data_IF_852448735874
#
_entry.id   IF_852448735874
#
_cell.length_a   1.000
_cell.length_b   1.000
_cell.length_c   1.000
_cell.angle_alpha   90.00
_cell.angle_beta   90.00
_cell.angle_gamma   90.00
#
_symmetry.space_group_name_H-M   'P 1'
#
loop_
_entity.id
_entity.type
_entity.pdbx_description
1 polymer ?
#
# COMPACT_ATOMS: atom_id res chain seq x y z
N UNK A 1 9.66 -11.38 -17.43
CA UNK A 1 8.59 -11.80 -17.38
C UNK A 1 8.80 -13.55 -16.21
N UNK A 2 9.63 -14.24 -15.83
CA UNK A 2 9.31 -14.79 -15.27
C UNK A 2 10.21 -14.14 -13.46
N UNK A 3 11.56 -13.47 -13.60
CA UNK A 3 11.67 -12.40 -12.54
C UNK A 3 10.34 -11.53 -11.99
N UNK A 4 9.40 -11.09 -13.29
CA UNK A 4 8.66 -9.99 -12.46
C UNK A 4 7.86 -10.76 -11.90
N UNK A 5 7.60 -11.82 -12.22
CA UNK A 5 6.24 -12.82 -11.24
C UNK A 5 6.82 -12.96 -10.38
N UNK A 6 8.38 -13.66 -10.46
CA UNK A 6 9.13 -13.96 -8.86
C UNK A 6 8.80 -12.91 -7.68
N UNK A 7 9.14 -11.66 -7.91
CA UNK A 7 9.80 -10.50 -7.46
C UNK A 7 7.94 -10.01 -6.98
N UNK A 8 7.02 -10.45 -8.00
CA UNK A 8 5.70 -10.04 -7.38
C UNK A 8 4.87 -11.14 -6.33
N UNK A 9 5.42 -12.30 -6.39
CA UNK A 9 4.71 -13.47 -5.72
C UNK A 9 5.54 -13.14 -4.23
N UNK A 10 6.89 -12.96 -4.10
CA UNK A 10 7.85 -12.58 -2.73
C UNK A 10 7.31 -11.28 -1.83
N UNK A 11 6.96 -10.17 -2.91
CA UNK A 11 6.59 -9.03 -2.17
C UNK A 11 4.90 -9.18 -2.03
N UNK A 12 4.26 -9.94 -2.62
CA UNK A 12 3.01 -10.55 -1.90
C UNK A 12 2.93 -11.44 -0.77
N UNK A 13 3.85 -12.11 -0.62
CA UNK A 13 4.15 -13.05 0.73
C UNK A 13 4.49 -12.36 1.40
N UNK A 14 5.07 -11.93 1.63
CA UNK A 14 6.10 -10.75 2.89
C UNK A 14 5.18 -9.30 3.31
N UNK A 15 4.48 -8.98 2.20
CA UNK A 15 2.88 -8.10 2.70
C UNK A 15 1.92 -8.85 3.34
N UNK A 16 1.68 -10.44 3.22
CA UNK A 16 0.71 -11.01 3.64
C UNK A 16 1.23 -11.46 5.31
N UNK A 17 2.41 -11.78 4.95
CA UNK A 17 2.81 -11.92 6.69
C UNK A 17 2.64 -10.78 7.32
N UNK A 18 3.19 -9.64 6.99
CA UNK A 18 3.27 -8.13 7.61
C UNK A 18 1.74 -7.86 7.86
N UNK A 19 1.12 -8.23 7.34
CA UNK A 19 -0.43 -8.15 7.32
C UNK A 19 -1.46 -8.61 8.95
N UNK A 20 -0.59 -9.93 8.64
CA UNK A 20 -0.63 -10.88 9.39
C UNK A 20 -0.23 -10.75 11.23
N UNK A 21 1.33 -10.29 11.17
CA UNK A 21 1.61 -9.43 12.13
C UNK A 21 0.88 -8.45 12.91
N UNK A 22 0.86 -7.55 11.62
CA UNK A 22 -0.35 -6.48 12.45
C UNK A 22 -1.47 -6.58 13.07
N UNK A 23 -2.34 -7.47 12.55
CA UNK A 23 -3.65 -8.27 12.95
C UNK A 23 -3.14 -9.11 14.52
N UNK A 24 -2.36 -9.75 14.50
CA UNK A 24 -2.06 -10.97 15.90
C UNK A 24 -1.44 -9.26 17.38
N UNK A 25 -1.25 -8.56 16.71
CA UNK A 25 -0.34 -7.37 17.58
C UNK A 25 -1.12 -6.41 17.67
N UNK A 26 -2.55 -5.84 16.50
CA UNK A 26 -3.23 -4.95 16.86
C UNK A 26 -4.04 -4.86 17.91
N UNK A 27 -4.45 -5.62 18.66
CA UNK A 27 -5.22 -5.79 19.88
C UNK A 27 -4.63 -5.01 21.18
N UNK A 28 -2.92 -5.34 20.97
CA UNK A 28 -2.24 -5.26 22.15
C UNK A 28 -1.40 -3.71 22.31
N UNK A 29 -1.44 -2.96 20.71
CA UNK A 29 -0.61 -1.78 20.33
C UNK A 29 -1.20 -0.80 19.39
N UNK A 30 -1.05 0.72 19.82
CA UNK A 30 -1.76 1.82 19.26
C UNK A 30 -1.06 1.37 17.93
N UNK A 31 -2.54 1.45 16.63
CA UNK A 31 -2.28 1.44 15.17
C UNK A 31 -0.95 2.56 14.88
N UNK A 32 -0.83 3.71 15.59
CA UNK A 32 0.26 4.54 15.21
C UNK A 32 1.41 3.80 15.41
N UNK A 33 1.60 3.65 16.60
CA UNK A 33 3.19 2.83 16.62
C UNK A 33 3.23 1.97 16.39
N UNK A 34 2.57 1.09 16.08
CA UNK A 34 2.86 -0.08 14.92
C UNK A 34 2.88 0.82 13.20
N UNK A 35 2.50 1.78 13.00
CA UNK A 35 2.77 2.28 11.76
C UNK A 35 3.80 2.86 12.05
N UNK A 36 4.70 3.95 12.69
CA UNK A 36 5.92 4.59 13.00
C UNK A 36 6.97 3.75 13.17
N UNK A 37 6.79 2.39 13.73
CA UNK A 37 8.04 1.42 13.75
C UNK A 37 7.91 0.62 12.46
N UNK A 38 7.14 0.21 11.73
CA UNK A 38 7.10 -0.38 10.39
C UNK A 38 8.03 0.65 9.49
N UNK A 39 7.38 1.97 9.18
CA UNK A 39 8.14 3.02 8.69
C UNK A 39 9.20 3.55 8.39
N UNK A 40 9.60 3.31 10.15
CA UNK A 40 11.23 3.70 10.65
C UNK A 40 12.25 2.87 10.17
N UNK A 41 11.78 1.74 10.73
CA UNK A 41 12.61 0.19 10.12
C UNK A 41 12.42 0.04 8.96
N UNK A 42 11.69 0.10 7.86
CA UNK A 42 11.65 0.29 7.01
C UNK A 42 12.62 1.27 5.50
N UNK A 43 12.77 2.79 6.52
CA UNK A 43 13.41 3.64 5.97
C UNK A 43 14.91 3.22 6.12
N UNK A 44 15.34 2.82 7.08
CA UNK A 44 16.49 2.48 8.07
C UNK A 44 16.86 1.41 6.99
N UNK A 45 16.12 -0.01 6.52
CA UNK A 45 16.57 -0.76 5.48
C UNK A 45 16.91 -0.75 4.17
N UNK A 46 16.04 0.98 3.59
CA UNK A 46 16.07 0.97 2.41
C UNK A 46 17.34 1.88 2.23
N UNK A 47 17.95 2.41 2.89
CA UNK A 47 18.71 4.02 3.53
C UNK A 47 19.66 3.47 2.38
N UNK A 48 20.87 2.32 2.53
CA UNK A 48 21.58 1.86 2.19
C UNK A 48 21.47 1.81 0.74
N UNK A 49 20.40 1.09 0.12
CA UNK A 49 20.62 0.93 -1.11
C UNK A 49 20.10 2.39 -1.84
N UNK A 50 19.14 2.93 -1.52
CA UNK A 50 18.31 3.88 -2.03
C UNK A 50 19.73 4.99 -1.90
N UNK A 51 20.36 5.09 -1.17
CA UNK A 51 21.65 6.29 -1.11
C UNK A 51 22.57 5.96 -2.37
N UNK A 52 22.92 4.48 -2.36
CA UNK A 52 23.76 3.88 -3.39
C UNK A 52 23.45 4.34 -4.77
N UNK A 53 21.93 4.43 -4.79
CA UNK A 53 21.21 4.57 -6.36
C UNK A 53 21.43 5.68 -7.44
N UNK A 54 21.99 5.64 -8.16
CA UNK A 54 22.23 6.39 -9.45
C UNK A 54 20.97 7.35 -9.72
N UNK A 55 21.09 8.55 -10.15
CA UNK A 55 20.18 9.85 -11.06
C UNK A 55 19.64 10.64 -9.71
N UNK A 56 20.03 10.53 -8.37
CA UNK A 56 19.05 11.45 -7.67
C UNK A 56 19.75 13.18 -8.24
N UNK A 57 20.02 13.45 -9.02
CA UNK A 57 20.30 14.68 -9.89
C UNK A 57 18.91 14.80 -10.77
N UNK A 58 18.01 13.32 -10.57
CA UNK A 58 17.04 13.64 -11.51
C UNK A 58 15.46 13.99 -10.60
N UNK A 59 16.03 14.30 -9.17
CA UNK A 59 14.99 14.49 -8.47
C UNK A 59 14.69 15.95 -9.01
N UNK A 60 13.62 16.83 -9.17
CA UNK A 60 13.11 18.05 -9.51
C UNK A 60 12.03 18.07 -8.29
N UNK A 61 11.83 19.43 -8.16
CA UNK A 61 10.61 19.87 -7.27
C UNK A 61 9.54 19.18 -7.25
N UNK A 62 9.02 19.16 -8.68
CA UNK A 62 8.08 18.16 -8.64
C UNK A 62 7.98 16.67 -8.53
N UNK A 63 9.00 16.32 -8.79
CA UNK A 63 9.23 14.58 -8.22
C UNK A 63 9.11 14.59 -6.74
N UNK A 64 10.01 15.68 -5.86
CA UNK A 64 9.65 15.68 -4.70
C UNK A 64 8.30 15.80 -4.30
N UNK A 65 7.45 16.85 -4.88
CA UNK A 65 6.19 17.01 -4.65
C UNK A 65 4.92 15.63 -4.68
N UNK A 66 5.28 14.80 -5.88
CA UNK A 66 4.48 14.00 -5.98
C UNK A 66 4.90 12.39 -4.82
N UNK A 67 6.62 12.87 -4.65
CA UNK A 67 7.11 11.60 -3.61
C UNK A 67 6.32 12.28 -2.30
N UNK A 68 5.82 13.20 -1.74
CA UNK A 68 5.83 13.69 -0.53
C UNK A 68 3.98 13.12 -0.65
N UNK A 69 3.35 13.56 -1.70
CA UNK A 69 1.76 13.04 -1.87
C UNK A 69 2.01 11.85 -1.34
N UNK A 70 2.82 10.54 -2.11
CA UNK A 70 3.11 9.34 -2.05
C UNK A 70 2.92 8.95 -0.84
N UNK A 71 4.18 9.90 0.25
CA UNK A 71 4.47 9.05 1.40
C UNK A 71 3.30 9.73 2.50
N UNK A 72 2.31 10.88 2.22
CA UNK A 72 1.30 11.06 2.83
C UNK A 72 0.66 10.31 2.63
N UNK A 73 0.03 9.63 1.25
CA UNK A 73 -1.27 8.55 1.03
C UNK A 73 -1.16 7.19 1.74
N UNK A 74 0.11 7.10 1.74
CA UNK A 74 1.32 5.48 2.08
C UNK A 74 0.70 5.72 3.69
N UNK A 75 0.78 6.95 4.68
CA UNK A 75 0.89 6.62 6.04
C UNK A 75 -0.77 6.73 6.33
N UNK A 76 -1.58 7.29 5.89
CA UNK A 76 -2.98 7.49 5.72
C UNK A 76 -3.87 6.14 5.31
N UNK A 77 -3.53 5.72 4.17
CA UNK A 77 -3.90 3.95 4.01
C UNK A 77 -3.18 3.26 4.47
N UNK A 78 -1.80 2.80 5.11
CA UNK A 78 -1.60 2.38 6.29
C UNK A 78 -2.21 2.03 7.43
N UNK A 79 -2.70 3.53 8.12
CA UNK A 79 -3.21 3.79 9.02
C UNK A 79 -4.51 3.52 9.19
N UNK A 80 -5.50 3.11 8.41
CA UNK A 80 -6.77 3.08 7.87
C UNK A 80 -6.49 1.47 8.20
N UNK A 81 -5.50 0.97 6.94
CA UNK A 81 -5.69 -0.63 7.06
C UNK A 81 -5.25 -1.24 7.99
N UNK A 82 -4.58 -0.72 9.36
CA UNK A 82 -4.29 -0.64 10.60
C UNK A 82 -5.64 -1.04 11.32
N UNK A 83 -5.98 -0.23 11.33
CA UNK A 83 -7.35 0.84 12.40
C UNK A 83 -8.91 -0.28 11.43
N UNK A 84 -8.76 -0.56 10.66
CA UNK A 84 -9.83 -1.65 9.95
C UNK A 84 -9.53 -2.94 10.66
N UNK A 85 -8.28 -3.43 10.51
CA UNK A 85 -7.91 -4.54 11.13
C UNK A 85 -8.26 -4.95 12.65
N UNK A 86 -8.22 -3.87 13.12
CA UNK A 86 -8.40 -3.67 14.72
C UNK A 86 -10.04 -3.83 15.06
N UNK A 87 -10.88 -3.75 14.57
CA UNK A 87 -12.23 -3.43 14.24
C UNK A 87 -12.66 -4.29 13.68
N UNK A 88 -12.43 -4.63 12.31
CA UNK A 88 -13.04 -5.63 11.79
C UNK A 88 -12.99 -7.45 11.11
N UNK A 89 -13.88 -7.94 11.02
CA UNK A 89 -13.49 -8.97 10.89
C UNK A 89 -12.22 -9.21 8.99
N UNK A 90 -11.30 -10.39 8.95
CA UNK A 90 -10.60 -10.20 7.54
C UNK A 90 -11.50 -10.03 6.43
N UNK A 91 -12.86 -11.30 6.58
CA UNK A 91 -13.60 -11.05 5.44
C UNK A 91 -14.25 -9.97 5.00
N UNK A 92 -14.43 -9.10 5.59
CA UNK A 92 -14.66 -7.56 5.25
C UNK A 92 -13.48 -6.50 4.90
N UNK A 93 -12.64 -6.55 5.42
CA UNK A 93 -11.53 -5.35 5.39
C UNK A 93 -10.31 -5.94 4.53
N UNK A 94 -9.86 -7.15 3.99
CA UNK A 94 -9.41 -7.57 2.90
C UNK A 94 -9.66 -7.97 1.58
N UNK A 95 -10.83 -7.87 1.48
CA UNK A 95 -11.13 -7.44 -0.07
C UNK A 95 -11.72 -5.97 -0.32
N UNK A 96 -12.18 -5.57 0.86
CA UNK A 96 -12.45 -3.77 0.18
C UNK A 96 -10.64 -2.98 0.19
N UNK A 97 -9.74 -3.36 0.85
CA UNK A 97 -8.76 -2.82 0.98
C UNK A 97 -8.07 -3.54 -0.19
N UNK A 98 -7.69 -4.50 -0.40
CA UNK A 98 -7.41 -5.70 -2.01
C UNK A 98 -7.93 -5.26 -3.20
N UNK A 99 -8.56 -4.11 -2.88
CA UNK A 99 -9.42 -3.31 -4.57
C UNK A 99 -8.52 -2.46 -4.86
N UNK A 100 -7.25 -1.88 -4.05
CA UNK A 100 -7.03 -0.47 -4.23
C UNK A 100 -6.38 -1.02 -5.80
N UNK A 101 -5.94 -2.22 -6.18
CA UNK A 101 -5.50 -2.20 -7.61
C UNK A 101 -6.28 -1.86 -8.65
N UNK A 102 -7.65 -1.47 -8.34
CA UNK A 102 -8.85 -1.23 -9.11
C UNK A 102 -8.54 0.23 -9.65
N UNK A 103 -8.98 0.87 -8.38
CA UNK A 103 -8.36 2.47 -7.76
C UNK A 103 -6.87 2.82 -8.57
N UNK A 104 -6.22 2.23 -8.29
CA UNK A 104 -4.87 2.43 -9.31
C UNK A 104 -4.89 2.42 -10.88
N UNK A 105 -5.46 1.72 -11.45
CA UNK A 105 -5.92 1.55 -12.55
C UNK A 105 -6.60 2.92 -13.07
N UNK A 106 -7.16 2.74 -12.18
CA UNK A 106 -8.19 3.97 -12.58
C UNK A 106 -7.74 6.09 -12.64
N UNK A 107 -6.93 5.37 -11.43
CA UNK A 107 -5.87 6.65 -11.58
C UNK A 107 -4.95 7.15 -13.06
N UNK A 108 -4.65 5.71 -13.31
CA UNK A 108 -3.66 5.75 -14.63
C UNK A 108 -3.69 5.79 -15.66
N UNK A 109 -5.56 5.62 -16.21
CA UNK A 109 -6.33 6.00 -17.13
C UNK A 109 -6.75 7.14 -17.02
N UNK A 110 -6.84 8.09 -15.60
CA UNK A 110 -7.35 9.46 -15.59
C UNK A 110 -6.09 10.57 -16.03
N UNK A 111 -4.75 10.05 -15.88
CA UNK A 111 -4.08 10.51 -16.88
C UNK A 111 -3.13 10.64 -18.10
N UNK A 112 -4.41 9.58 -18.67
CA UNK A 112 -4.18 9.67 -20.19
C UNK A 112 -3.26 8.08 -20.80
N UNK A 113 -3.23 6.97 -20.07
CA UNK A 113 -2.39 5.84 -19.81
C UNK A 113 -3.71 5.10 -20.15
N UNK A 114 -3.55 3.64 -20.59
CA UNK A 114 -4.43 3.04 -21.04
C UNK A 114 -3.81 1.16 -20.53
N UNK A 115 -5.23 0.75 -20.09
CA UNK A 115 -4.92 -0.55 -19.26
C UNK A 115 -5.82 -1.53 -20.56
N UNK A 116 -4.47 -2.22 -20.77
CA UNK A 116 -4.68 -3.65 -21.87
C UNK A 116 -5.97 -4.55 -20.74
N UNK A 117 -6.94 -5.45 -21.82
CA UNK A 117 -7.06 -6.20 -21.71
C UNK A 117 -6.53 -7.46 -20.26
N UNK A 118 -5.14 -7.29 -20.54
CA UNK A 118 -4.59 -8.48 -19.25
C UNK A 118 -4.50 -7.57 -18.13
N UNK A 119 -4.28 -6.19 -18.34
CA UNK A 119 -4.14 -5.57 -16.54
C UNK A 119 -5.70 -5.48 -15.89
N UNK A 120 -6.95 -5.60 -16.46
CA UNK A 120 -8.12 -5.89 -16.25
C UNK A 120 -8.13 -7.22 -15.60
N UNK A 121 -7.83 -8.21 -16.83
CA UNK A 121 -8.23 -9.67 -15.94
C UNK A 121 -7.10 -9.97 -14.81
N UNK A 122 -5.61 -9.47 -14.48
CA UNK A 122 -5.38 -9.35 -13.72
C UNK A 122 -6.12 -9.06 -12.05
N UNK A 123 -5.93 -7.57 -11.84
CA UNK A 123 -7.19 -6.63 -11.70
C UNK A 123 -7.85 -7.45 -10.86
N UNK A 124 -9.24 -8.34 -11.51
CA UNK A 124 -10.16 -8.86 -11.33
C UNK A 124 -9.80 -10.02 -10.85
N UNK A 125 -8.89 -11.29 -11.23
CA UNK A 125 -8.27 -12.00 -10.50
C UNK A 125 -7.88 -12.24 -9.16
N UNK A 126 -6.90 -11.29 -8.64
CA UNK A 126 -6.70 -10.05 -7.40
C UNK A 126 -7.79 -10.39 -6.73
N UNK A 127 -8.92 -9.58 -6.94
CA UNK A 127 -9.73 -9.42 -6.05
C UNK A 127 -11.10 -10.24 -6.15
N UNK A 128 -10.94 -11.14 -6.54
CA UNK A 128 -11.98 -12.83 -6.90
C UNK A 128 -10.97 -13.55 -5.74
N UNK A 129 -10.07 -13.93 -6.20
CA UNK A 129 -8.92 -14.32 -4.83
C UNK A 129 -9.05 -14.13 -3.68
N UNK A 130 -8.78 -12.84 -3.38
CA UNK A 130 -9.26 -12.23 -1.60
C UNK A 130 -10.61 -12.42 -1.19
N UNK A 131 -11.43 -12.62 -1.81
CA UNK A 131 -13.01 -12.30 -1.75
C UNK A 131 -13.05 -14.46 -1.47
N UNK A 132 -13.06 -14.66 -2.19
CA UNK A 132 -12.62 -16.52 -2.18
C UNK A 132 -12.70 -16.89 -0.92
N UNK A 133 -11.07 -16.59 -1.06
CA UNK A 133 -9.95 -16.76 0.43
C UNK A 133 -10.93 -16.25 1.61
N UNK A 134 -11.16 -15.49 1.81
CA UNK A 134 -11.91 -14.51 2.87
C UNK A 134 -13.16 -15.32 3.54
N UNK A 135 -14.27 -15.67 2.41
CA UNK A 135 -15.05 -15.81 2.59
C UNK A 135 -15.30 -17.19 3.41
N UNK A 136 -14.80 -18.05 4.15
CA UNK A 136 -15.06 -19.11 5.11
C UNK A 136 -14.49 -18.66 6.64
N UNK A 137 -14.19 -17.41 6.70
CA UNK A 137 -13.85 -16.84 8.32
C UNK A 137 -14.23 -16.30 8.96
N UNK A 138 -15.17 -17.21 9.96
CA UNK A 138 -15.67 -17.02 11.29
C UNK A 138 -15.57 -15.58 11.97
N UNK A 139 -15.95 -14.64 11.53
CA UNK A 139 -15.31 -13.27 12.55
C UNK A 139 -16.29 -12.14 13.12
N UNK A 140 -16.47 -12.27 13.98
CA UNK A 140 -17.55 -11.31 15.11
C UNK A 140 -16.23 -9.95 14.49
N UNK A 141 -17.27 -8.54 13.97
CA UNK A 141 -16.64 -7.61 14.54
C UNK A 141 -16.93 -6.93 15.65
N UNK A 142 -15.46 -6.62 16.39
CA UNK A 142 -15.36 -6.07 17.80
C UNK A 142 -15.61 -4.83 17.70
N UNK A 143 -16.02 -3.96 16.56
CA UNK A 143 -16.52 -2.65 15.95
C UNK A 143 -17.45 -2.45 15.02
N UNK A 144 -17.98 -1.20 15.36
CA UNK A 144 -19.26 -0.98 14.22
C UNK A 144 -18.73 -1.53 12.55
N UNK A 145 -19.33 -2.28 11.76
CA UNK A 145 -19.49 -2.88 10.78
C UNK A 145 -19.17 -1.41 9.66
N UNK A 146 -19.73 -0.59 9.64
CA UNK A 146 -20.13 0.56 8.84
C UNK A 146 -18.24 1.19 9.00
N UNK A 147 -18.15 1.44 10.33
CA UNK A 147 -16.74 2.20 10.67
C UNK A 147 -15.81 1.15 10.17
N UNK A 148 -15.54 -0.05 10.04
CA UNK A 148 -14.39 -1.07 9.43
C UNK A 148 -14.44 -0.89 7.86
N UNK A 149 -15.48 -0.51 7.55
CA UNK A 149 -15.91 -0.51 6.20
C UNK A 149 -15.03 1.16 5.39
N UNK A 150 -15.49 2.04 5.99
CA UNK A 150 -14.93 3.12 6.37
C UNK A 150 -13.39 3.40 6.19
N UNK A 151 -12.97 2.89 7.05
CA UNK A 151 -11.16 2.41 7.12
C UNK A 151 -10.50 1.62 6.36
N UNK A 152 -11.49 1.02 5.84
CA UNK A 152 -10.77 -0.25 5.14
C UNK A 152 -11.12 0.83 3.24
N UNK A 153 -12.09 1.49 3.40
CA UNK A 153 -12.42 2.25 1.98
C UNK A 153 -10.81 3.46 1.94
N UNK A 154 -10.39 3.85 3.05
CA UNK A 154 -9.54 5.26 2.82
C UNK A 154 -8.04 4.35 3.28
N UNK A 155 -7.97 2.76 3.71
CA UNK A 155 -6.91 2.13 3.10
C UNK A 155 -6.70 2.13 1.71
N UNK A 156 -7.91 1.84 0.96
CA UNK A 156 -7.73 1.42 -0.85
C UNK A 156 -7.39 2.65 -1.16
N UNK A 157 -8.22 3.85 -0.84
CA UNK A 157 -7.95 4.87 -1.28
C UNK A 157 -6.37 5.34 -1.29
N UNK A 158 -6.02 5.33 0.18
CA UNK A 158 -4.95 6.07 -0.02
C UNK A 158 -3.47 5.07 -0.50
N UNK A 159 -3.77 3.79 -0.47
CA UNK A 159 -2.54 2.70 -1.40
C UNK A 159 -2.71 2.94 -2.59
N UNK A 160 -3.99 3.59 -3.33
CA UNK A 160 -4.02 3.78 -5.01
C UNK A 160 -3.37 4.93 -5.43
N UNK A 161 -3.41 6.07 -4.65
CA UNK A 161 -2.90 7.45 -4.84
C UNK A 161 -1.61 6.95 -4.12
N UNK A 162 -0.98 6.61 -3.09
CA UNK A 162 0.49 6.01 -3.05
C UNK A 162 1.07 5.04 -4.38
N UNK A 163 0.51 4.54 -5.09
CA UNK A 163 1.13 3.94 -6.22
C UNK A 163 1.16 4.90 -7.32
N UNK A 164 -0.13 5.15 -7.47
CA UNK A 164 -0.31 6.23 -8.37
C UNK A 164 0.58 7.37 -8.49
N UNK A 165 1.16 8.16 -7.63
CA UNK A 165 1.96 8.86 -7.54
C UNK A 165 3.33 8.56 -7.33
N UNK A 166 3.48 7.59 -6.35
CA UNK A 166 4.94 6.83 -6.39
C UNK A 166 5.55 6.39 -8.09
N UNK A 167 4.64 5.95 -8.89
CA UNK A 167 4.64 5.99 -10.16
C UNK A 167 4.95 6.80 -11.15
N UNK A 168 4.43 7.73 -10.92
CA UNK A 168 4.33 9.07 -11.95
C UNK A 168 5.79 9.84 -11.73
N UNK A 169 6.16 9.86 -10.06
CA UNK A 169 7.36 10.39 -9.40
C UNK A 169 8.85 9.32 -10.26
N UNK A 170 8.90 7.76 -10.08
CA UNK A 170 9.73 6.86 -11.13
C UNK A 170 9.58 7.19 -12.41
N UNK A 171 8.59 7.96 -13.25
CA UNK A 171 9.28 8.30 -14.71
C UNK A 171 10.19 9.16 -14.74
N UNK A 172 10.67 9.85 -14.08
CA UNK A 172 12.02 10.87 -14.05
C UNK A 172 13.04 10.51 -13.03
N UNK A 173 12.91 9.86 -11.82
CA UNK A 173 13.68 9.46 -10.77
C UNK A 173 14.52 8.25 -10.48
N UNK A 174 14.84 7.56 -9.91
CA UNK A 174 15.31 5.94 -9.72
C UNK A 174 13.70 5.70 -8.66
N UNK A 175 13.53 4.47 -9.32
CA UNK A 175 12.27 3.77 -8.00
C UNK A 175 12.63 3.65 -6.73
N UNK A 176 13.77 3.10 -6.25
CA UNK A 176 14.39 2.97 -5.09
C UNK A 176 14.23 4.15 -4.44
N UNK A 177 14.63 5.22 -4.60
CA UNK A 177 14.74 6.74 -3.91
C UNK A 177 13.48 7.18 -3.97
N UNK A 178 12.93 7.07 -4.90
CA UNK A 178 11.34 7.73 -5.09
C UNK A 178 10.14 6.85 -3.84
N UNK A 179 10.73 5.28 -3.51
CA UNK A 179 9.89 4.72 -2.33
C UNK A 179 10.55 5.23 -1.03
N UNK A 180 12.03 5.28 -1.17
CA UNK A 180 12.89 5.23 0.37
C UNK A 180 12.09 7.10 0.94
N UNK A 181 12.72 8.57 -0.10
CA UNK A 181 11.93 9.56 0.30
C UNK A 181 10.34 9.75 0.44
N UNK A 182 9.59 8.67 -0.54
CA UNK A 182 8.11 8.79 0.26
C UNK A 182 8.02 8.08 1.46
N UNK A 183 8.67 7.08 1.71
CA UNK A 183 8.64 6.77 3.75
C UNK A 183 9.09 7.56 4.60
N UNK A 184 10.44 8.60 3.83
CA UNK A 184 10.37 9.74 5.10
C UNK A 184 9.25 10.65 5.24
N UNK A 185 8.65 10.98 4.36
CA UNK A 185 7.91 11.48 4.25
C UNK A 185 5.94 10.78 5.31
N UNK A 186 6.03 9.91 4.45
CA UNK A 186 4.79 9.06 5.83
C UNK A 186 5.87 8.78 7.34
N UNK A 187 6.58 9.20 7.65
CA UNK A 187 7.53 9.06 8.86
C UNK A 187 7.01 10.34 9.66
N UNK A 188 6.80 11.45 8.45
CA UNK A 188 6.79 13.03 8.94
C UNK A 188 5.14 12.70 9.11
N UNK A 189 4.18 12.40 8.97
CA UNK A 189 3.00 12.47 8.28
C UNK A 189 1.80 11.33 9.60
N UNK A 190 3.00 10.37 9.88
CA UNK A 190 2.39 9.39 10.96
C UNK A 190 2.12 9.71 12.32
#
# INVERSE_FOLDING_TARGET
MLASLSLGLTAALLWGMHDYIVRLVGGRADARAMLLVALVVGAVLLAPISLMAEGWDRFTEFTLGLTALSGFFYALGAYGLYRAFTIGPVRLVAPICGAYPLLSVAFHMARGGEAGLGVWAGVLAVVLGITLVTRGEPGEAQGGRLEAIGWSLLAAFGFALTFGFSQWAAETAPELSVVWVARLFACLTA
#
